data_IF_241044961552
#
_entry.id   IF_241044961552
#
_cell.length_a   1.000
_cell.length_b   1.000
_cell.length_c   1.000
_cell.angle_alpha   90.00
_cell.angle_beta   90.00
_cell.angle_gamma   90.00
#
_symmetry.space_group_name_H-M   'P 1'
#
loop_
_entity.id
_entity.type
_entity.pdbx_description
1 polymer ?
#
# COMPACT_ATOMS: atom_id res chain seq x y z
N UNK A 1 -7.39 10.92 21.19
CA UNK A 1 -6.29 11.32 19.62
C UNK A 1 -5.53 10.50 19.36
N UNK A 2 -5.04 10.26 17.93
CA UNK A 2 -3.57 9.57 18.07
C UNK A 2 -2.31 10.27 18.31
N UNK A 3 -1.54 9.91 18.75
CA UNK A 3 -0.12 10.31 19.23
C UNK A 3 0.58 10.24 17.74
N UNK A 4 0.81 11.89 17.39
CA UNK A 4 1.91 11.55 16.22
C UNK A 4 3.12 11.96 16.28
N UNK A 5 3.99 11.32 15.87
CA UNK A 5 5.59 12.10 15.70
C UNK A 5 5.93 13.40 15.15
N UNK A 6 7.01 14.04 15.41
CA UNK A 6 7.30 15.22 14.58
C UNK A 6 8.05 14.99 14.15
N UNK A 7 8.41 13.75 13.45
CA UNK A 7 9.60 13.25 12.01
C UNK A 7 8.40 13.95 11.23
N UNK A 8 9.10 14.64 9.89
CA UNK A 8 7.95 14.66 8.57
C UNK A 8 8.17 13.28 8.29
N UNK A 9 7.38 13.04 6.78
CA UNK A 9 7.47 12.15 6.44
C UNK A 9 8.73 11.49 5.43
N UNK A 10 9.20 12.35 5.14
CA UNK A 10 10.43 12.22 4.53
C UNK A 10 11.69 12.18 5.37
N UNK A 11 11.88 12.93 6.90
CA UNK A 11 12.72 12.30 7.45
C UNK A 11 12.70 10.77 8.30
N UNK A 12 11.32 10.32 8.31
CA UNK A 12 11.17 8.92 8.87
C UNK A 12 11.49 8.13 7.49
N UNK A 13 11.09 8.36 6.48
CA UNK A 13 11.59 7.07 5.31
C UNK A 13 12.89 7.39 5.16
N UNK A 14 13.29 8.16 5.58
CA UNK A 14 15.15 8.47 5.41
C UNK A 14 15.98 7.66 6.79
N UNK A 15 15.18 7.51 7.79
CA UNK A 15 15.87 6.64 8.94
C UNK A 15 15.20 5.10 8.69
N UNK A 16 14.46 4.81 7.99
CA UNK A 16 13.40 3.36 7.56
C UNK A 16 14.93 3.25 7.10
N UNK A 17 15.30 3.81 5.79
CA UNK A 17 16.08 3.55 4.83
C UNK A 17 17.26 3.10 5.11
N UNK A 18 18.24 4.04 6.04
CA UNK A 18 18.92 3.90 6.86
C UNK A 18 19.31 2.82 7.64
N UNK A 19 18.29 2.09 8.33
CA UNK A 19 17.89 0.57 9.59
C UNK A 19 17.85 -0.25 8.56
N UNK A 20 17.72 -0.27 7.19
CA UNK A 20 17.76 -1.56 6.24
C UNK A 20 15.98 -1.47 6.01
N UNK A 21 15.48 -0.82 5.95
CA UNK A 21 14.00 -0.38 5.60
C UNK A 21 12.58 -0.78 6.95
N UNK A 22 13.39 -0.69 8.18
CA UNK A 22 12.44 -1.11 8.99
C UNK A 22 11.01 -0.14 9.01
N UNK A 23 10.20 -0.65 10.04
CA UNK A 23 8.61 -0.07 10.14
C UNK A 23 9.51 0.53 11.54
N UNK A 24 9.15 2.07 11.72
CA UNK A 24 8.67 2.77 12.96
C UNK A 24 7.64 2.45 13.58
N UNK A 25 7.53 1.96 14.86
CA UNK A 25 6.04 2.30 15.41
C UNK A 25 6.16 2.97 16.96
N UNK A 26 5.78 4.41 16.97
CA UNK A 26 5.96 5.14 18.38
C UNK A 26 5.12 4.80 19.29
N UNK A 27 6.60 4.31 20.49
CA UNK A 27 6.45 4.03 21.77
C UNK A 27 6.16 4.69 22.89
N UNK A 28 7.19 6.02 22.91
CA UNK A 28 6.75 7.21 23.58
C UNK A 28 7.20 8.45 23.02
N UNK A 29 6.84 8.98 23.50
CA UNK A 29 6.72 10.92 23.57
C UNK A 29 6.86 11.53 24.46
N UNK A 30 7.88 12.62 24.46
CA UNK A 30 8.16 13.17 26.03
C UNK A 30 6.99 13.94 26.26
N UNK A 31 6.42 15.09 24.95
CA UNK A 31 5.52 16.14 25.72
C UNK A 31 4.04 14.91 26.12
N UNK A 32 3.82 13.87 25.46
CA UNK A 32 2.47 12.73 26.13
C UNK A 32 2.71 12.35 27.13
N UNK A 33 4.04 11.83 26.99
CA UNK A 33 4.21 10.37 28.44
C UNK A 33 4.70 10.84 29.68
N UNK A 34 4.84 12.42 29.54
CA UNK A 34 5.95 13.07 30.72
C UNK A 34 7.38 12.64 30.72
N UNK A 35 8.26 14.10 30.64
CA UNK A 35 10.14 13.84 30.07
C UNK A 35 10.64 13.02 31.67
N UNK A 36 10.34 12.15 31.39
CA UNK A 36 11.00 10.65 32.49
C UNK A 36 11.55 9.44 31.75
N UNK A 37 12.80 9.07 32.20
CA UNK A 37 13.37 8.34 32.04
C UNK A 37 12.66 7.07 32.59
N UNK A 38 12.13 6.64 33.36
CA UNK A 38 11.57 6.03 34.01
C UNK A 38 10.67 5.50 33.02
N UNK A 39 9.73 6.63 32.51
CA UNK A 39 8.30 6.39 31.77
C UNK A 39 8.97 6.00 30.08
N UNK A 40 10.05 6.05 29.65
CA UNK A 40 10.87 5.62 28.51
C UNK A 40 11.26 3.93 28.76
N UNK A 41 12.07 3.72 29.89
CA UNK A 41 11.94 2.36 30.37
C UNK A 41 11.66 1.27 30.29
N UNK A 42 9.68 1.87 30.88
CA UNK A 42 8.64 1.34 31.02
C UNK A 42 7.94 1.01 29.81
N UNK A 43 8.12 1.84 28.91
CA UNK A 43 7.79 1.77 27.31
C UNK A 43 8.42 1.00 26.38
N UNK A 44 9.25 1.24 26.77
CA UNK A 44 10.78 0.59 25.61
C UNK A 44 11.18 -0.81 25.99
N UNK A 45 11.49 -1.09 26.98
CA UNK A 45 11.83 -2.47 27.71
C UNK A 45 11.16 -3.55 27.24
N UNK A 46 12.11 -4.66 26.83
CA UNK A 46 11.64 -5.70 26.16
C UNK A 46 10.82 -5.80 24.91
N UNK A 47 10.69 -4.24 24.10
CA UNK A 47 10.12 -3.96 22.77
C UNK A 47 10.64 -4.30 21.59
N UNK A 48 12.53 -5.02 21.56
CA UNK A 48 13.42 -5.19 20.61
C UNK A 48 13.93 -3.78 20.15
N UNK A 49 14.59 -3.83 18.81
CA UNK A 49 15.31 -3.20 18.63
C UNK A 49 14.93 -1.49 18.76
N UNK A 50 14.76 -0.30 18.80
CA UNK A 50 14.20 1.04 19.01
C UNK A 50 15.46 1.91 18.36
N UNK A 51 14.56 2.90 18.12
CA UNK A 51 15.45 4.47 17.45
C UNK A 51 15.04 5.75 18.79
N UNK A 52 15.88 6.08 19.29
CA UNK A 52 15.44 6.99 20.07
C UNK A 52 15.71 8.66 19.21
N UNK A 53 15.05 9.04 18.83
CA UNK A 53 15.17 10.65 18.16
C UNK A 53 14.83 11.84 19.37
N UNK A 54 15.76 12.70 19.45
CA UNK A 54 15.74 13.81 20.20
C UNK A 54 15.85 14.97 19.22
N UNK A 55 14.87 15.96 19.34
CA UNK A 55 14.90 17.58 18.77
C UNK A 55 15.49 18.40 19.56
N UNK A 56 16.10 19.27 19.33
CA UNK A 56 16.94 20.73 19.91
C UNK A 56 17.25 21.44 19.03
N UNK A 57 16.33 22.40 18.83
CA UNK A 57 16.16 23.58 17.90
C UNK A 57 15.60 23.31 16.59
N UNK A 58 16.37 23.39 15.62
CA UNK A 58 16.75 23.02 14.63
C UNK A 58 17.46 21.62 14.11
N UNK A 59 17.82 20.40 15.37
CA UNK A 59 18.82 19.34 15.22
C UNK A 59 17.74 18.99 15.83
N UNK A 60 18.00 17.45 14.55
CA UNK A 60 17.39 16.22 14.93
C UNK A 60 18.95 15.69 14.99
N UNK A 61 18.89 14.60 15.94
CA UNK A 61 19.92 13.35 16.36
C UNK A 61 19.27 12.53 16.85
N UNK A 62 19.78 11.23 17.26
CA UNK A 62 19.10 9.78 18.05
C UNK A 62 19.93 9.30 18.01
N UNK A 63 19.56 8.25 18.61
CA UNK A 63 20.33 6.89 18.73
C UNK A 63 19.56 5.56 18.35
N UNK A 64 20.26 4.61 17.48
CA UNK A 64 19.55 3.51 17.29
C UNK A 64 19.85 2.31 18.37
N UNK A 65 19.33 1.17 18.86
CA UNK A 65 19.91 0.80 20.27
C UNK A 65 19.17 -0.68 19.63
N UNK A 66 20.25 -2.28 19.41
CA UNK A 66 19.69 -3.19 19.06
C UNK A 66 19.16 -3.80 19.80
N UNK A 67 19.20 -3.89 21.34
CA UNK A 67 19.34 -5.19 22.15
C UNK A 67 17.81 -4.29 23.02
N UNK A 68 17.47 -4.85 23.76
CA UNK A 68 16.46 -4.21 24.58
C UNK A 68 17.16 -2.97 25.47
N UNK A 69 16.43 -2.66 26.36
CA UNK A 69 16.61 -2.09 27.29
C UNK A 69 17.05 -2.77 27.82
N UNK A 70 18.16 -2.79 29.10
CA UNK A 70 18.47 -4.35 29.86
C UNK A 70 18.10 -3.08 30.96
N UNK A 71 19.05 -4.01 32.66
CA UNK A 71 18.67 -3.49 34.09
C UNK A 71 19.40 -2.22 34.44
N UNK A 72 19.30 -1.09 35.15
CA UNK A 72 19.80 -0.36 35.54
C UNK A 72 21.15 -0.73 35.83
N UNK A 73 22.30 0.53 34.91
CA UNK A 73 23.82 0.35 35.36
C UNK A 73 24.11 -0.30 34.46
N UNK A 74 23.83 -1.14 33.16
CA UNK A 74 24.42 -1.92 31.96
C UNK A 74 24.33 -1.07 30.70
N UNK A 75 25.54 -1.26 30.06
CA UNK A 75 26.25 -0.56 29.27
C UNK A 75 25.47 -1.15 27.64
N UNK A 76 24.40 -0.14 26.98
CA UNK A 76 23.31 -1.05 25.74
C UNK A 76 24.52 -0.10 24.55
N UNK A 77 25.17 -0.82 23.72
CA UNK A 77 25.85 -0.54 22.51
C UNK A 77 24.47 0.35 22.12
N UNK A 78 24.87 1.39 21.37
CA UNK A 78 24.29 2.09 20.56
C UNK A 78 24.94 2.73 19.25
N UNK A 79 23.76 3.48 18.46
CA UNK A 79 24.49 3.64 16.61
C UNK A 79 23.75 4.90 16.56
N UNK A 80 24.98 6.25 16.87
CA UNK A 80 24.31 7.63 17.00
C UNK A 80 24.09 7.96 15.41
N UNK A 81 23.39 8.62 14.87
CA UNK A 81 22.74 9.47 13.95
C UNK A 81 22.58 10.98 14.27
N UNK A 82 22.30 11.94 13.17
CA UNK A 82 21.99 13.33 12.94
C UNK A 82 21.39 13.53 11.61
N UNK A 83 20.37 14.51 11.83
CA UNK A 83 19.97 15.15 10.70
C UNK A 83 20.94 16.56 10.31
N UNK A 84 21.70 16.92 8.93
CA UNK A 84 22.11 17.74 8.36
C UNK A 84 21.28 17.73 7.29
N UNK A 85 20.70 19.07 7.14
CA UNK A 85 19.69 19.56 6.07
C UNK A 85 18.88 18.95 5.47
N UNK A 86 18.06 17.77 6.05
CA UNK A 86 17.10 16.75 5.94
C UNK A 86 18.15 15.75 5.21
N UNK A 87 19.03 15.63 5.57
CA UNK A 87 20.37 14.42 5.18
C UNK A 87 20.43 13.64 6.09
N UNK A 88 20.73 12.70 6.55
CA UNK A 88 21.18 11.72 7.32
C UNK A 88 22.75 11.71 7.47
N UNK A 89 23.29 12.43 8.38
CA UNK A 89 25.04 12.41 8.60
C UNK A 89 25.34 11.29 9.34
N UNK A 90 25.85 10.50 9.53
CA UNK A 90 26.81 9.32 9.81
C UNK A 90 26.17 8.19 10.29
N UNK A 91 24.98 7.33 9.72
CA UNK A 91 24.28 6.45 10.02
C UNK A 91 25.59 4.87 9.36
N UNK A 92 26.31 4.70 10.58
CA UNK A 92 27.28 3.64 9.92
C UNK A 92 27.04 2.01 10.42
N UNK A 93 25.77 1.73 10.45
CA UNK A 93 24.86 0.35 10.64
C UNK A 93 26.03 -0.58 10.36
N UNK A 94 26.94 -1.34 12.02
CA UNK A 94 27.62 -2.07 11.81
C UNK A 94 29.01 -1.90 12.98
N UNK A 95 29.14 -0.96 12.79
CA UNK A 95 30.43 -0.06 12.94
C UNK A 95 29.87 -0.30 14.77
N UNK A 96 29.98 -1.03 15.91
CA UNK A 96 29.26 -0.69 16.99
C UNK A 96 30.69 -0.04 17.54
N UNK A 97 31.31 1.02 17.94
CA UNK A 97 32.36 1.25 18.94
C UNK A 97 32.29 0.19 20.19
N UNK A 98 32.90 0.41 21.05
CA UNK A 98 33.05 -0.52 22.52
C UNK A 98 32.56 0.96 23.27
N UNK A 99 33.20 2.25 22.65
CA UNK A 99 33.05 3.68 23.14
C UNK A 99 32.26 4.14 23.22
N UNK A 100 30.75 3.63 22.33
CA UNK A 100 29.74 4.40 22.26
C UNK A 100 28.48 3.42 22.62
N UNK A 101 28.37 3.82 23.76
CA UNK A 101 26.94 2.95 24.78
C UNK A 101 25.81 4.14 25.38
N UNK A 102 24.95 3.51 25.60
CA UNK A 102 23.86 4.54 26.28
C UNK A 102 23.80 3.39 27.72
N UNK A 103 23.34 3.65 28.99
CA UNK A 103 23.73 3.26 30.16
C UNK A 103 22.44 4.76 31.03
N UNK A 104 21.57 3.31 31.20
CA UNK A 104 20.56 4.03 32.50
C UNK A 104 20.67 4.31 34.09
N UNK A 105 21.16 4.89 34.80
CA UNK A 105 20.92 5.27 36.01
C UNK A 105 19.41 5.44 36.82
N UNK A 106 19.12 4.81 37.58
CA UNK A 106 18.12 5.23 38.54
C UNK A 106 19.18 5.82 40.13
N UNK A 107 18.81 6.57 40.44
CA UNK A 107 19.36 7.46 41.42
C UNK A 107 18.17 8.60 41.85
N UNK A 108 17.46 7.90 42.64
CA UNK A 108 16.48 9.09 44.03
C UNK A 108 15.42 9.57 42.68
N UNK A 109 14.52 9.27 41.96
CA UNK A 109 13.41 9.93 41.38
C UNK A 109 14.05 10.77 40.21
N UNK A 110 15.84 10.52 39.77
CA UNK A 110 16.02 11.44 38.20
C UNK A 110 16.44 9.95 37.42
N UNK A 111 16.19 9.62 36.35
CA UNK A 111 16.80 8.75 35.51
C UNK A 111 17.29 9.31 35.01
N UNK A 112 18.70 8.71 34.70
CA UNK A 112 19.86 9.76 33.80
C UNK A 112 20.36 8.72 32.76
N UNK A 113 20.37 9.59 31.60
CA UNK A 113 20.84 8.76 30.41
C UNK A 113 22.24 9.09 30.19
N UNK A 114 23.00 7.97 30.24
CA UNK A 114 24.52 8.48 29.77
C UNK A 114 24.72 8.03 28.63
N UNK A 115 24.66 8.73 27.27
CA UNK A 115 25.90 8.57 25.94
C UNK A 115 27.21 8.78 26.43
N UNK A 116 28.17 7.66 25.86
CA UNK A 116 29.66 7.84 25.90
C UNK A 116 29.62 8.10 23.97
N UNK A 117 30.35 9.63 23.88
CA UNK A 117 30.61 9.37 22.34
C UNK A 117 32.39 9.03 22.37
N UNK A 118 33.00 8.26 22.24
CA UNK A 118 34.61 7.56 21.95
C UNK A 118 35.09 8.74 22.97
N UNK A 119 34.44 8.32 24.58
CA UNK A 119 35.38 9.12 25.64
C UNK A 119 34.89 10.37 25.97
N UNK A 120 34.08 10.97 25.34
CA UNK A 120 33.20 12.19 25.89
C UNK A 120 31.37 11.27 26.10
N UNK A 121 31.43 12.21 27.49
CA UNK A 121 30.46 11.82 28.35
C UNK A 121 29.42 12.93 28.08
N UNK A 122 28.16 12.16 27.70
CA UNK A 122 27.13 13.38 27.29
C UNK A 122 25.77 12.81 27.95
N UNK A 123 25.76 13.25 29.50
CA UNK A 123 24.62 12.96 30.45
C UNK A 123 23.64 13.26 30.23
N UNK A 124 22.51 13.13 29.87
CA UNK A 124 20.83 13.75 29.87
C UNK A 124 20.02 12.86 30.87
N UNK A 125 19.68 14.40 31.76
CA UNK A 125 19.01 14.62 32.62
C UNK A 125 17.44 14.50 31.93
N UNK A 126 16.52 13.54 32.22
CA UNK A 126 15.04 13.76 31.79
C UNK A 126 14.07 14.43 33.29
N UNK A 127 13.82 15.60 33.50
CA UNK A 127 13.52 16.67 34.31
C UNK A 127 12.46 17.15 34.04
N UNK A 128 11.34 17.07 35.25
CA UNK A 128 10.07 17.02 35.03
C UNK A 128 9.65 18.78 34.48
N UNK A 129 10.71 19.52 34.42
CA UNK A 129 10.55 21.16 34.19
C UNK A 129 10.80 21.35 32.83
N UNK A 130 10.41 21.67 31.84
CA UNK A 130 10.16 22.04 30.37
C UNK A 130 12.21 22.29 29.77
N UNK A 131 13.03 21.80 30.11
CA UNK A 131 14.47 22.16 29.88
C UNK A 131 15.08 20.44 30.34
N UNK A 132 15.03 19.91 29.27
CA UNK A 132 16.52 19.10 28.80
C UNK A 132 17.84 19.49 29.17
N UNK A 133 18.50 19.43 30.10
CA UNK A 133 19.81 19.86 30.14
C UNK A 133 20.92 18.53 29.66
N UNK A 134 21.30 18.87 28.67
CA UNK A 134 22.53 17.89 27.88
C UNK A 134 23.60 18.70 28.44
N UNK A 135 24.24 18.33 30.17
CA UNK A 135 25.82 18.34 30.48
C UNK A 135 26.51 17.59 29.53
N UNK A 136 27.60 17.64 29.13
CA UNK A 136 28.47 17.56 28.08
C UNK A 136 30.16 17.72 29.34
N UNK A 137 30.53 16.54 30.26
CA UNK A 137 31.73 17.07 30.88
C UNK A 137 32.80 16.36 29.40
N UNK A 138 33.17 16.76 29.08
CA UNK A 138 34.31 16.54 28.03
C UNK A 138 35.62 16.24 29.08
N UNK A 139 35.62 14.94 29.57
CA UNK A 139 37.27 14.92 30.68
C UNK A 139 37.83 14.29 29.45
N UNK A 140 39.08 15.30 29.20
CA UNK A 140 39.72 14.50 28.17
C UNK A 140 41.22 14.55 29.25
N UNK A 141 41.77 13.43 29.73
CA UNK A 141 42.65 12.59 30.26
C UNK A 141 43.54 13.58 29.68
N UNK A 142 44.32 14.41 28.90
CA UNK A 142 45.34 15.10 28.81
C UNK A 142 45.47 16.62 28.08
N UNK A 143 45.71 17.23 29.25
CA UNK A 143 45.75 18.55 28.89
C UNK A 143 43.96 19.48 29.93
N UNK A 144 44.56 19.81 31.25
CA UNK A 144 43.58 20.70 31.65
C UNK A 144 43.71 21.99 30.72
N UNK A 145 42.08 22.43 30.62
CA UNK A 145 41.83 23.74 30.70
C UNK A 145 40.66 23.77 29.99
N UNK A 146 39.69 24.49 30.78
CA UNK A 146 38.32 25.09 31.18
C UNK A 146 37.23 25.11 29.96
N UNK A 147 36.85 23.90 29.42
CA UNK A 147 35.81 23.63 28.49
C UNK A 147 34.46 23.86 29.15
N UNK A 148 33.81 25.07 29.21
CA UNK A 148 32.33 25.60 29.46
C UNK A 148 31.24 23.88 29.18
N UNK A 149 30.42 23.60 30.01
CA UNK A 149 29.97 22.66 29.93
C UNK A 149 28.35 23.12 28.72
N UNK A 150 28.24 22.58 27.51
CA UNK A 150 27.52 23.05 26.71
C UNK A 150 25.82 22.32 26.90
N UNK A 151 25.20 23.39 27.35
CA UNK A 151 23.93 23.27 27.80
C UNK A 151 22.86 22.84 26.30
N UNK A 152 22.18 21.65 26.29
CA UNK A 152 21.13 21.65 25.01
C UNK A 152 20.28 21.48 25.74
N UNK A 153 19.17 22.63 24.87
CA UNK A 153 17.80 22.51 25.60
C UNK A 153 17.14 21.86 24.15
N UNK A 154 16.48 20.52 24.90
CA UNK A 154 15.64 19.56 24.13
C UNK A 154 14.32 20.14 24.20
N UNK A 155 13.40 20.25 22.83
CA UNK A 155 12.21 20.23 22.73
C UNK A 155 11.32 19.27 22.87
N UNK A 156 11.71 17.72 22.17
CA UNK A 156 10.92 16.49 22.37
C UNK A 156 12.05 15.85 22.48
N UNK A 157 11.31 14.34 22.83
CA UNK A 157 11.93 13.32 22.41
C UNK A 157 11.18 12.17 22.69
N UNK A 158 11.23 11.10 21.17
CA UNK A 158 10.48 10.31 20.86
C UNK A 158 11.56 8.79 20.68
N UNK A 159 10.83 7.77 20.89
CA UNK A 159 11.62 6.46 20.65
C UNK A 159 10.35 5.97 19.79
N UNK A 160 11.10 5.27 19.20
CA UNK A 160 10.43 4.05 18.20
C UNK A 160 10.56 2.64 18.32
N UNK A 161 9.52 2.21 18.71
CA UNK A 161 10.56 0.36 17.83
C UNK A 161 10.58 0.23 16.94
N UNK A 162 11.89 -0.29 16.51
CA UNK A 162 12.27 -0.72 15.18
C UNK A 162 11.72 -2.25 14.86
N UNK A 163 10.67 -2.52 13.65
CA UNK A 163 10.45 -3.67 13.49
C UNK A 163 10.88 -4.28 11.55
N UNK A 164 11.47 -5.37 11.96
CA UNK A 164 11.87 -5.51 10.30
C UNK A 164 10.31 -5.62 10.13
N UNK A 165 10.06 -5.05 8.79
CA UNK A 165 8.77 -5.30 7.57
C UNK A 165 8.07 -6.82 6.97
N UNK A 166 9.53 -7.97 7.65
CA UNK A 166 8.85 -8.83 6.92
C UNK A 166 9.56 -10.03 8.48
N UNK A 167 9.33 -9.50 10.06
CA UNK A 167 9.74 -10.73 10.89
C UNK A 167 8.86 -11.63 10.31
N UNK A 168 9.30 -13.08 10.71
CA UNK A 168 9.20 -14.16 10.86
C UNK A 168 7.09 -14.52 11.04
N UNK A 169 6.79 -13.94 12.16
CA UNK A 169 5.66 -13.50 12.62
C UNK A 169 4.51 -13.09 11.04
N UNK A 170 5.00 -11.77 10.82
CA UNK A 170 4.04 -11.17 9.84
C UNK A 170 4.23 -11.77 8.59
N UNK A 171 5.52 -12.49 8.27
CA UNK A 171 5.77 -13.37 7.16
C UNK A 171 4.80 -15.01 7.41
N UNK A 172 4.53 -15.77 8.29
CA UNK A 172 3.73 -16.52 8.26
C UNK A 172 2.10 -16.01 8.53
N UNK A 173 1.99 -15.06 9.17
CA UNK A 173 0.33 -14.40 9.24
C UNK A 173 0.13 -13.98 7.28
N UNK A 174 0.71 -13.58 6.93
CA UNK A 174 0.74 -13.06 5.37
C UNK A 174 0.57 -14.76 4.88
N UNK A 175 2.04 -15.21 4.83
CA UNK A 175 1.36 -16.68 4.18
C UNK A 175 0.46 -17.53 4.67
N UNK A 176 -0.63 -17.10 5.74
CA UNK A 176 -1.97 -18.27 5.87
C UNK A 176 -2.88 -17.39 5.49
N UNK A 177 -2.67 -15.67 6.08
CA UNK A 177 -4.06 -15.25 4.95
C UNK A 177 -4.19 -15.19 3.46
N UNK A 178 -2.77 -15.45 2.32
CA UNK A 178 -2.19 -15.53 1.15
C UNK A 178 -3.43 -16.90 0.98
N UNK A 179 -3.16 -17.91 1.76
CA UNK A 179 -3.60 -19.54 1.28
C UNK A 179 -4.92 -19.00 1.56
N UNK A 180 -5.53 -19.03 2.54
CA UNK A 180 -7.12 -18.35 3.25
C UNK A 180 -8.26 -18.08 1.72
N UNK A 181 -7.11 -16.86 1.05
CA UNK A 181 -7.58 -16.13 0.11
C UNK A 181 -7.54 -16.85 -1.10
N UNK A 182 -6.39 -17.54 -1.51
CA UNK A 182 -6.54 -18.81 -2.53
C UNK A 182 -7.71 -19.53 -2.68
N UNK A 183 -8.03 -19.98 -1.37
CA UNK A 183 -8.99 -21.28 -1.07
C UNK A 183 -10.26 -20.03 -1.34
N UNK A 184 -10.54 -19.47 -0.81
CA UNK A 184 -11.66 -18.23 -0.81
C UNK A 184 -12.21 -18.48 -2.04
N UNK A 185 -11.06 -17.41 -2.83
CA UNK A 185 -11.46 -17.53 -4.28
C UNK A 185 -11.62 -18.91 -5.54
N UNK A 186 -10.63 -19.53 -4.92
CA UNK A 186 -10.79 -20.87 -5.81
C UNK A 186 -12.53 -21.97 -5.09
N UNK A 187 -12.66 -21.62 -4.68
CA UNK A 187 -13.75 -22.22 -3.79
C UNK A 187 -14.84 -21.93 -4.00
N UNK A 188 -14.91 -20.19 -4.47
CA UNK A 188 -16.12 -19.63 -4.61
C UNK A 188 -17.11 -19.58 -5.76
N UNK A 189 -18.09 -19.86 -5.36
CA UNK A 189 -19.44 -19.86 -6.13
C UNK A 189 -20.48 -18.77 -6.15
N UNK A 190 -20.86 -18.32 -6.96
CA UNK A 190 -21.58 -16.97 -7.61
C UNK A 190 -23.22 -16.94 -6.84
N UNK A 191 -23.79 -16.18 -6.32
CA UNK A 191 -25.01 -16.16 -6.28
C UNK A 191 -25.97 -17.25 -6.57
N UNK A 192 -26.62 -17.91 -5.89
CA UNK A 192 -27.39 -19.10 -5.96
C UNK A 192 -27.26 -19.79 -7.36
N UNK A 193 -25.91 -20.12 -7.37
CA UNK A 193 -25.50 -21.00 -8.73
C UNK A 193 -25.84 -20.05 -10.10
N UNK A 194 -26.44 -18.92 -10.20
CA UNK A 194 -27.09 -17.95 -11.09
C UNK A 194 -26.35 -18.06 -12.65
N UNK A 195 -24.68 -17.87 -12.39
CA UNK A 195 -23.90 -18.05 -13.29
C UNK A 195 -22.87 -19.33 -13.28
N UNK A 196 -22.00 -19.88 -13.73
CA UNK A 196 -20.69 -20.53 -13.72
C UNK A 196 -19.37 -19.70 -13.56
N UNK A 197 -19.61 -18.65 -13.69
CA UNK A 197 -18.28 -17.69 -14.01
C UNK A 197 -19.23 -16.05 -14.24
N UNK A 198 -18.54 -15.26 -13.27
CA UNK A 198 -18.48 -13.91 -12.85
C UNK A 198 -17.77 -13.04 -14.00
N UNK A 199 -18.30 -12.47 -14.47
CA UNK A 199 -17.99 -11.23 -15.95
C UNK A 199 -17.26 -10.51 -15.29
N UNK A 200 -16.07 -9.94 -14.92
CA UNK A 200 -15.55 -8.47 -14.46
C UNK A 200 -15.18 -7.88 -15.82
N UNK A 201 -15.53 -6.51 -16.10
CA UNK A 201 -14.97 -5.73 -17.01
C UNK A 201 -14.12 -4.80 -16.32
N UNK A 202 -12.81 -4.51 -16.76
CA UNK A 202 -11.67 -3.68 -16.67
C UNK A 202 -11.76 -2.24 -17.60
N UNK A 203 -12.09 -1.27 -17.17
CA UNK A 203 -12.40 -0.15 -17.87
C UNK A 203 -10.92 0.74 -17.73
N UNK A 204 -10.71 1.82 -18.55
CA UNK A 204 -9.75 2.59 -17.93
C UNK A 204 -8.83 3.46 -19.07
N UNK A 205 -8.41 4.52 -18.64
CA UNK A 205 -7.17 5.05 -19.87
C UNK A 205 -6.02 3.84 -20.22
N UNK A 206 -5.85 4.25 -21.49
CA UNK A 206 -4.79 3.64 -21.72
C UNK A 206 -3.50 3.78 -21.30
N UNK A 207 -2.78 2.54 -21.10
CA UNK A 207 -1.52 2.64 -19.72
C UNK A 207 -2.01 2.50 -18.09
N UNK A 208 -2.93 2.49 -18.28
CA UNK A 208 -3.57 2.12 -16.97
C UNK A 208 -3.80 0.80 -16.07
N UNK A 209 -3.03 0.05 -16.67
CA UNK A 209 -2.12 -1.46 -15.95
C UNK A 209 -3.67 -2.27 -16.15
N UNK A 210 -4.48 -2.20 -16.89
CA UNK A 210 -5.39 -3.05 -17.09
C UNK A 210 -4.91 -4.68 -17.41
N UNK A 211 -4.15 -4.84 -18.48
CA UNK A 211 -3.46 -6.23 -18.94
C UNK A 211 -2.60 -6.44 -18.37
N UNK A 212 -1.81 -5.66 -17.13
CA UNK A 212 -0.69 -5.99 -16.12
C UNK A 212 -1.66 -6.50 -15.02
N UNK A 213 -3.08 -5.84 -14.85
CA UNK A 213 -3.51 -6.69 -13.69
C UNK A 213 -4.39 -8.16 -14.29
N UNK A 214 -4.47 -8.31 -15.35
CA UNK A 214 -4.94 -9.48 -15.40
C UNK A 214 -3.77 -10.52 -15.63
N UNK A 215 -2.82 -10.00 -16.41
CA UNK A 215 -1.54 -11.11 -15.72
C UNK A 215 -1.15 -10.99 -14.38
N UNK A 216 -1.33 -10.31 -13.80
CA UNK A 216 -0.82 -10.40 -12.45
C UNK A 216 -1.75 -11.61 -11.40
N UNK A 217 -2.77 -11.16 -11.75
CA UNK A 217 -4.17 -12.39 -11.21
C UNK A 217 -4.08 -13.84 -11.86
N UNK A 218 -3.18 -13.74 -13.12
CA UNK A 218 -3.15 -15.34 -13.77
C UNK A 218 -1.96 -16.13 -13.27
N UNK A 219 -0.55 -14.95 -12.88
CA UNK A 219 0.16 -14.87 -12.23
C UNK A 219 0.29 -15.96 -10.45
N UNK A 220 -0.37 -15.34 -9.97
CA UNK A 220 -1.16 -15.65 -8.46
C UNK A 220 -1.65 -16.97 -8.73
N UNK A 221 -2.27 -17.24 -9.47
CA UNK A 221 -3.01 -18.65 -9.80
C UNK A 221 -2.55 -19.80 -10.03
N UNK A 222 -1.05 -19.03 -11.32
CA UNK A 222 -0.32 -20.57 -11.73
C UNK A 222 0.50 -20.67 -10.63
N UNK A 223 1.14 -19.71 -9.91
CA UNK A 223 2.45 -19.55 -8.64
C UNK A 223 3.80 -19.54 -9.38
N UNK A 224 3.32 -18.58 -10.45
CA UNK A 224 4.85 -17.85 -11.43
C UNK A 224 4.62 -16.65 -12.06
N UNK A 225 5.00 -16.10 -12.40
CA UNK A 225 4.90 -15.01 -13.32
C UNK A 225 5.15 -15.26 -14.86
N UNK A 226 3.60 -14.43 -14.77
CA UNK A 226 3.24 -14.80 -16.58
C UNK A 226 2.59 -13.51 -17.73
N UNK A 227 3.35 -13.16 -18.55
CA UNK A 227 2.65 -12.30 -19.54
C UNK A 227 1.84 -12.95 -20.66
N UNK A 228 0.40 -12.94 -20.68
CA UNK A 228 -0.33 -13.73 -21.80
C UNK A 228 -0.81 -12.72 -22.17
N UNK A 229 -1.17 -11.26 -21.87
CA UNK A 229 -1.74 -10.16 -22.22
C UNK A 229 -0.65 -9.24 -22.61
N UNK A 230 -0.75 -8.82 -23.97
CA UNK A 230 0.29 -8.15 -24.22
C UNK A 230 0.34 -6.63 -23.32
N UNK A 231 1.30 -6.06 -23.05
CA UNK A 231 1.36 -5.05 -22.22
C UNK A 231 2.44 -4.13 -23.12
N UNK A 232 1.98 -2.95 -23.69
CA UNK A 232 2.75 -1.65 -24.33
C UNK A 232 2.57 -0.55 -23.78
N UNK A 233 3.40 0.50 -24.27
CA UNK A 233 3.60 1.97 -23.54
C UNK A 233 3.06 2.56 -25.03
N UNK A 234 3.49 1.83 -26.18
CA UNK A 234 3.31 2.31 -27.28
C UNK A 234 2.44 3.28 -27.83
N UNK A 235 2.39 4.16 -28.33
CA UNK A 235 1.11 5.19 -28.83
C UNK A 235 0.07 4.78 -29.82
N UNK A 236 0.41 3.85 -30.02
CA UNK A 236 -0.98 2.62 -31.04
C UNK A 236 -1.34 1.61 -29.87
N UNK A 237 -2.00 1.60 -29.36
CA UNK A 237 -3.02 1.04 -28.10
C UNK A 237 -2.50 -0.54 -28.45
N UNK A 238 -2.16 -1.29 -27.48
CA UNK A 238 -1.92 -2.39 -27.65
C UNK A 238 -2.95 -3.55 -27.40
N UNK A 239 -4.40 -3.29 -26.78
CA UNK A 239 -5.35 -3.49 -26.68
C UNK A 239 -6.93 -3.10 -27.85
N UNK A 240 -6.42 -2.74 -28.93
CA UNK A 240 -7.74 -2.51 -29.50
C UNK A 240 -9.05 -3.34 -29.88
N UNK A 241 -8.82 -4.77 -29.42
CA UNK A 241 -10.10 -6.23 -29.16
C UNK A 241 -10.53 -6.26 -27.88
N UNK A 242 -11.46 -6.43 -27.54
CA UNK A 242 -12.19 -6.47 -26.39
C UNK A 242 -11.97 -8.46 -26.36
N UNK A 243 -11.34 -8.85 -24.88
CA UNK A 243 -11.03 -9.86 -24.70
C UNK A 243 -11.19 -10.56 -23.62
N UNK A 244 -11.82 -11.47 -23.34
CA UNK A 244 -12.10 -12.78 -22.69
C UNK A 244 -11.69 -13.62 -22.01
N UNK A 245 -10.91 -13.37 -21.07
CA UNK A 245 -9.82 -14.31 -20.45
C UNK A 245 -10.51 -14.99 -19.56
N UNK A 246 -10.37 -16.23 -19.60
CA UNK A 246 -11.12 -17.14 -18.42
C UNK A 246 -9.43 -18.02 -17.72
N UNK A 247 -9.30 -18.45 -16.80
CA UNK A 247 -8.03 -18.30 -15.84
C UNK A 247 -8.21 -19.64 -15.47
N UNK A 248 -6.75 -21.04 -15.79
CA UNK A 248 -7.39 -21.76 -15.47
C UNK A 248 -6.66 -22.05 -13.74
N UNK A 249 -6.77 -23.10 -13.02
CA UNK A 249 -6.02 -23.41 -11.92
C UNK A 249 -4.86 -24.23 -12.74
N UNK A 250 -3.37 -24.43 -11.06
CA UNK A 250 -2.35 -24.74 -12.13
C UNK A 250 -2.65 -26.19 -11.32
N UNK A 251 -3.52 -26.45 -10.44
CA UNK A 251 -3.63 -28.39 -10.15
C UNK A 251 -4.42 -28.87 -10.85
N UNK A 252 -5.82 -28.11 -11.45
CA UNK A 252 -6.84 -28.27 -12.25
C UNK A 252 -7.24 -28.12 -13.62
N UNK A 253 -7.74 -28.92 -14.65
CA UNK A 253 -8.07 -28.57 -16.45
C UNK A 253 -9.39 -27.24 -15.59
N UNK A 254 -9.95 -27.35 -14.68
CA UNK A 254 -11.42 -26.44 -14.58
C UNK A 254 -10.90 -25.29 -14.35
N UNK A 255 -11.62 -24.52 -14.77
CA UNK A 255 -11.09 -23.19 -14.85
C UNK A 255 -11.63 -22.49 -13.62
N UNK A 256 -11.51 -20.87 -13.47
CA UNK A 256 -12.13 -20.62 -12.22
C UNK A 256 -12.88 -19.72 -12.29
N UNK A 257 -13.95 -19.48 -11.21
CA UNK A 257 -15.51 -19.50 -11.07
C UNK A 257 -15.56 -17.57 -11.20
N UNK A 258 -14.37 -16.99 -12.29
CA UNK A 258 -14.60 -15.92 -13.37
C UNK A 258 -13.73 -15.57 -14.06
N UNK A 259 -14.68 -14.84 -14.79
CA UNK A 259 -13.39 -14.41 -15.97
C UNK A 259 -12.96 -12.69 -16.05
N UNK A 260 -11.90 -12.61 -16.14
CA UNK A 260 -11.85 -11.12 -17.04
C UNK A 260 -11.78 -10.95 -18.19
N UNK A 261 -12.23 -9.49 -18.27
CA UNK A 261 -13.15 -8.65 -19.60
C UNK A 261 -12.05 -7.72 -19.83
N UNK A 262 -11.39 -7.95 -20.92
CA UNK A 262 -10.06 -6.60 -20.86
C UNK A 262 -11.27 -5.71 -22.08
N UNK A 263 -10.89 -4.53 -22.17
CA UNK A 263 -11.64 -3.42 -22.80
C UNK A 263 -9.89 -2.45 -23.87
N UNK A 264 -10.44 -2.16 -24.77
CA UNK A 264 -9.92 -0.91 -25.16
C UNK A 264 -9.64 0.18 -24.51
N UNK A 265 -8.34 0.46 -24.30
CA UNK A 265 -8.21 2.26 -23.23
C UNK A 265 -8.78 2.81 -23.68
N UNK A 266 -9.38 3.91 -22.51
CA UNK A 266 -10.56 4.71 -22.68
C UNK A 266 -9.58 5.85 -23.27
N UNK A 267 -9.61 6.50 -24.50
CA UNK A 267 -9.38 7.92 -25.25
C UNK A 267 -10.01 9.16 -25.15
N UNK A 268 -9.47 10.02 -25.20
CA UNK A 268 -10.13 11.08 -25.18
C UNK A 268 -10.30 11.57 -26.86
N UNK A 269 -11.88 12.11 -27.02
CA UNK A 269 -12.51 12.14 -28.19
C UNK A 269 -12.69 10.66 -28.81
N UNK A 270 -12.46 10.90 -30.41
CA UNK A 270 -12.28 9.78 -31.43
C UNK A 270 -11.32 8.39 -30.49
N UNK A 271 -10.78 8.38 -29.59
CA UNK A 271 -10.21 7.99 -29.44
C UNK A 271 -10.30 6.59 -28.54
N UNK A 272 -10.61 5.51 -28.49
CA UNK A 272 -11.03 4.75 -27.54
C UNK A 272 -12.48 3.56 -28.24
N UNK A 273 -12.70 3.22 -27.49
CA UNK A 273 -14.29 2.47 -27.86
C UNK A 273 -15.61 3.52 -27.46
N UNK A 274 -16.58 3.23 -28.56
CA UNK A 274 -17.64 4.17 -28.83
C UNK A 274 -18.31 3.99 -27.36
N UNK A 275 -19.34 4.82 -26.89
CA UNK A 275 -20.10 4.50 -26.03
C UNK A 275 -21.24 3.46 -25.96
N UNK A 276 -21.24 3.32 -27.25
CA UNK A 276 -22.96 2.22 -27.48
C UNK A 276 -22.34 0.65 -27.41
N UNK A 277 -20.80 0.57 -27.71
CA UNK A 277 -20.19 -0.38 -27.35
C UNK A 277 -19.66 -0.80 -26.04
N UNK A 278 -19.84 0.30 -25.46
CA UNK A 278 -19.59 0.08 -23.86
C UNK A 278 -20.91 -0.66 -23.08
N UNK A 279 -22.05 0.24 -23.66
CA UNK A 279 -23.34 -0.38 -23.09
C UNK A 279 -23.65 -1.38 -23.48
N UNK A 280 -23.07 -1.95 -25.22
CA UNK A 280 -23.50 -3.57 -25.42
C UNK A 280 -22.54 -4.49 -24.87
N UNK A 281 -21.43 -4.27 -24.52
CA UNK A 281 -20.18 -5.17 -23.21
C UNK A 281 -20.97 -5.37 -22.17
N UNK A 282 -21.76 -4.30 -21.65
CA UNK A 282 -22.48 -4.14 -20.18
C UNK A 282 -23.46 -5.24 -20.12
N UNK A 283 -24.29 -4.96 -21.20
CA UNK A 283 -25.82 -6.02 -21.73
C UNK A 283 -25.38 -7.77 -22.07
N UNK A 284 -24.13 -7.51 -22.52
CA UNK A 284 -23.56 -9.03 -23.49
C UNK A 284 -23.84 -9.59 -24.73
N UNK A 285 -23.57 -7.97 -25.76
CA UNK A 285 -23.97 -7.98 -27.02
C UNK A 285 -22.52 -8.47 -27.52
N UNK A 286 -21.22 -8.06 -27.00
CA UNK A 286 -20.29 -8.52 -27.97
C UNK A 286 -19.76 -9.57 -26.68
N UNK A 287 -19.13 -10.57 -28.10
CA UNK A 287 -18.45 -11.36 -27.93
C UNK A 287 -17.07 -11.34 -28.15
N UNK A 288 -16.22 -12.62 -27.58
CA UNK A 288 -14.44 -12.08 -27.11
C UNK A 288 -13.97 -12.09 -28.92
N UNK A 289 -12.72 -10.86 -28.81
CA UNK A 289 -12.43 -10.65 -29.83
C UNK A 289 -12.54 -9.69 -30.56
N UNK A 290 -13.89 -9.16 -30.62
CA UNK A 290 -14.83 -7.77 -31.19
C UNK A 290 -13.57 -6.94 -31.22
N UNK A 291 -13.12 -6.41 -32.88
CA UNK A 291 -12.18 -5.31 -32.95
C UNK A 291 -13.08 -3.95 -32.87
N UNK A 292 -12.75 -2.77 -31.50
CA UNK A 292 -13.37 -1.64 -31.47
C UNK A 292 -13.11 -0.50 -32.82
N UNK A 293 -14.63 0.11 -33.15
CA UNK A 293 -13.93 1.19 -34.10
C UNK A 293 -14.28 1.77 -33.46
N UNK A 294 -13.43 3.24 -33.52
CA UNK A 294 -13.92 4.48 -32.58
C UNK A 294 -14.93 5.79 -33.37
N UNK A 295 -15.04 5.32 -34.70
CA UNK A 295 -15.86 6.09 -35.07
C UNK A 295 -17.35 5.14 -35.77
N UNK A 296 -17.71 3.93 -35.13
CA UNK A 296 -18.56 3.79 -35.66
C UNK A 296 -18.60 1.77 -34.29
N UNK A 297 -20.05 2.29 -33.50
CA UNK A 297 -20.09 1.13 -32.83
C UNK A 297 -21.00 -0.34 -33.55
N UNK A 298 -20.69 -1.08 -32.88
CA UNK A 298 -21.13 -2.47 -33.12
C UNK A 298 -22.57 -2.58 -33.48
N UNK A 299 -22.99 -2.86 -34.61
CA UNK A 299 -24.36 -2.98 -35.07
C UNK A 299 -25.10 -4.70 -34.93
N UNK A 300 -26.16 -5.06 -35.10
CA UNK A 300 -26.84 -6.17 -35.19
C UNK A 300 -26.77 -6.59 -36.54
N UNK A 301 -26.56 -7.91 -37.02
CA UNK A 301 -25.43 -8.87 -37.61
C UNK A 301 -23.88 -8.60 -38.19
N UNK A 302 -23.49 -7.88 -37.15
CA UNK A 302 -21.83 -7.96 -37.30
C UNK A 302 -21.59 -9.51 -36.57
N UNK A 303 -20.25 -10.09 -36.75
CA UNK A 303 -20.25 -11.73 -36.96
C UNK A 303 -19.63 -11.60 -35.12
N UNK A 304 -19.56 -10.68 -34.16
CA UNK A 304 -19.09 -10.47 -33.12
C UNK A 304 -20.35 -9.68 -32.24
N UNK A 305 -21.71 -9.58 -32.86
CA UNK A 305 -23.17 -9.39 -32.03
C UNK A 305 -23.78 -10.86 -31.32
N UNK A 306 -23.80 -10.49 -30.45
CA UNK A 306 -25.15 -11.64 -29.52
C UNK A 306 -26.42 -11.24 -29.64
N UNK A 307 -27.22 -11.37 -30.03
CA UNK A 307 -28.66 -10.86 -30.37
C UNK A 307 -29.58 -11.07 -29.16
N UNK A 308 -29.16 -12.16 -28.56
CA UNK A 308 -29.76 -12.69 -27.00
C UNK A 308 -29.30 -13.00 -26.41
N UNK A 309 -28.36 -11.68 -25.33
CA UNK A 309 -27.19 -12.36 -24.37
C UNK A 309 -28.20 -13.01 -22.99
N UNK A 310 -27.59 -13.55 -23.00
CA UNK A 310 -27.75 -14.44 -21.09
C UNK A 310 -27.75 -14.17 -20.35
N UNK A 311 -27.62 -14.22 -19.06
CA UNK A 311 -27.27 -13.78 -17.82
C UNK A 311 -25.57 -13.86 -17.79
N UNK A 312 -25.49 -15.05 -18.42
CA UNK A 312 -23.98 -15.32 -18.57
C UNK A 312 -22.88 -14.64 -19.21
N UNK A 313 -23.54 -14.37 -19.90
CA UNK A 313 -22.79 -12.96 -21.21
C UNK A 313 -22.53 -11.57 -20.90
N UNK A 314 -23.42 -11.11 -19.68
CA UNK A 314 -23.44 -9.82 -19.31
C UNK A 314 -22.48 -9.81 -18.19
N UNK A 315 -21.72 -8.43 -18.38
CA UNK A 315 -21.03 -8.24 -16.82
C UNK A 315 -21.96 -7.75 -15.62
N UNK A 316 -20.77 -8.16 -15.06
CA UNK A 316 -21.60 -8.61 -13.43
C UNK A 316 -20.76 -7.51 -12.38
N UNK A 317 -19.58 -7.44 -12.68
CA UNK A 317 -18.72 -6.48 -11.64
C UNK A 317 -18.04 -5.38 -12.76
N UNK A 318 -17.89 -3.61 -12.86
CA UNK A 318 -16.89 -2.98 -13.16
C UNK A 318 -16.00 -2.19 -12.54
N UNK A 319 -14.81 -2.41 -12.82
CA UNK A 319 -13.97 -1.93 -12.46
C UNK A 319 -13.35 -0.90 -13.06
N UNK A 320 -13.18 0.65 -12.68
CA UNK A 320 -12.50 1.64 -13.28
C UNK A 320 -10.84 1.44 -12.99
N UNK A 321 -10.18 1.33 -13.74
CA UNK A 321 -8.72 1.09 -13.25
C UNK A 321 -7.81 2.53 -13.89
N UNK A 322 -7.17 2.69 -13.05
CA UNK A 322 -6.40 3.93 -12.99
C UNK A 322 -4.81 4.05 -12.77
N UNK A 323 -3.93 4.06 -13.00
CA UNK A 323 -2.52 4.59 -12.50
C UNK A 323 -3.01 5.63 -11.55
N UNK A 324 -2.06 5.50 -10.15
CA UNK A 324 -2.04 5.94 -9.36
C UNK A 324 -1.48 7.68 -9.80
N UNK A 325 -0.65 7.39 -9.84
CA UNK A 325 0.41 8.64 -10.31
C UNK A 325 -0.47 9.63 -10.93
N UNK A 326 -0.95 8.92 -12.24
CA UNK A 326 -1.80 10.02 -13.26
C UNK A 326 -3.04 10.46 -13.19
N UNK A 327 -4.09 9.63 -12.20
CA UNK A 327 -5.15 9.55 -11.77
C UNK A 327 -5.66 11.36 -11.97
N UNK A 328 -5.10 12.54 -10.89
CA UNK A 328 -5.22 13.76 -10.64
C UNK A 328 -4.88 14.58 -11.82
N UNK A 329 -4.59 13.77 -13.26
CA UNK A 329 -4.37 14.44 -14.30
C UNK A 329 -4.89 14.01 -15.18
N UNK A 330 -6.05 13.57 -14.83
CA UNK A 330 -7.72 13.25 -16.15
C UNK A 330 -8.00 14.25 -16.55
N UNK A 331 -7.91 14.92 -17.64
CA UNK A 331 -8.86 15.43 -18.55
C UNK A 331 -10.15 15.67 -18.16
N UNK A 332 -10.68 17.11 -18.36
CA UNK A 332 -12.10 17.32 -18.12
C UNK A 332 -12.70 16.43 -18.92
N UNK A 333 -12.39 16.36 -20.04
CA UNK A 333 -13.09 15.05 -20.91
C UNK A 333 -13.13 13.75 -20.01
N UNK A 334 -12.13 12.73 -19.89
CA UNK A 334 -12.00 12.14 -19.68
C UNK A 334 -12.60 12.06 -18.47
N UNK A 335 -12.89 12.94 -17.37
CA UNK A 335 -13.84 12.59 -16.29
C UNK A 335 -15.12 12.52 -16.85
N UNK A 336 -15.21 13.58 -17.39
CA UNK A 336 -17.16 13.66 -17.94
C UNK A 336 -17.51 11.96 -18.48
N UNK A 337 -16.57 11.59 -19.55
CA UNK A 337 -16.98 10.09 -20.22
C UNK A 337 -17.04 8.92 -18.90
N UNK A 338 -15.90 8.51 -17.78
CA UNK A 338 -16.09 8.09 -16.65
C UNK A 338 -17.25 7.86 -16.09
N UNK A 339 -17.84 9.51 -15.41
CA UNK A 339 -18.81 10.09 -15.20
C UNK A 339 -20.22 9.37 -16.18
N UNK A 340 -20.33 9.55 -17.59
CA UNK A 340 -21.34 9.05 -18.78
C UNK A 340 -21.74 7.71 -18.04
N UNK A 341 -19.98 6.71 -18.25
CA UNK A 341 -20.07 5.41 -18.24
C UNK A 341 -20.84 4.99 -16.74
N UNK A 342 -20.49 5.92 -15.74
CA UNK A 342 -20.74 5.13 -14.10
C UNK A 342 -22.88 5.60 -14.64
N UNK A 343 -23.14 6.15 -15.03
CA UNK A 343 -24.44 6.47 -15.23
C UNK A 343 -25.60 5.18 -15.84
N UNK A 344 -24.50 4.74 -17.02
CA UNK A 344 -25.03 3.25 -17.79
C UNK A 344 -24.84 2.35 -16.54
N UNK A 345 -23.93 1.99 -15.89
CA UNK A 345 -23.49 1.14 -15.06
C UNK A 345 -24.78 1.19 -13.98
N UNK A 346 -25.13 2.61 -13.25
CA UNK A 346 -26.06 2.29 -12.41
C UNK A 346 -27.34 1.87 -13.37
N UNK A 347 -27.99 2.23 -14.17
CA UNK A 347 -28.54 2.34 -15.20
C UNK A 347 -28.93 0.81 -15.22
N UNK A 348 -27.79 -0.09 -15.45
CA UNK A 348 -27.59 -1.63 -15.56
C UNK A 348 -28.19 -2.71 -14.09
N UNK A 349 -27.44 -1.50 -13.17
CA UNK A 349 -27.66 -2.29 -12.05
C UNK A 349 -26.10 -2.81 -11.17
N UNK A 350 -25.10 -2.37 -12.39
CA UNK A 350 -24.11 -3.35 -12.20
C UNK A 350 -23.24 -2.59 -10.73
N UNK A 351 -22.76 -2.92 -10.18
CA UNK A 351 -21.83 -3.15 -9.26
C UNK A 351 -20.34 -2.15 -9.68
N UNK A 352 -19.69 -1.21 -9.14
CA UNK A 352 -18.44 -0.97 -9.83
C UNK A 352 -17.51 -0.50 -8.78
N UNK A 353 -16.63 -1.06 -8.57
CA UNK A 353 -15.00 -0.52 -8.01
C UNK A 353 -14.07 0.33 -8.70
N UNK A 354 -13.19 1.07 -8.07
CA UNK A 354 -11.81 1.59 -8.64
C UNK A 354 -10.53 0.41 -8.37
N UNK A 355 -9.76 0.46 -9.45
CA UNK A 355 -8.45 -0.42 -8.60
C UNK A 355 -7.23 0.72 -9.25
N UNK A 356 -7.08 1.33 -8.41
CA UNK A 356 -5.84 2.16 -8.46
C UNK A 356 -4.47 1.06 -8.48
N UNK A 357 -3.68 1.16 -9.67
CA UNK A 357 -2.58 0.67 -9.81
C UNK A 357 -1.33 1.28 -9.68
N UNK A 358 -0.16 0.88 -9.76
CA UNK A 358 1.09 1.10 -10.21
C UNK A 358 1.91 2.19 -8.33
N UNK A 359 0.72 1.62 -7.46
CA UNK A 359 1.65 2.03 -5.87
C UNK A 359 2.67 2.10 -5.35
N UNK A 360 3.07 0.70 -5.98
CA UNK A 360 5.09 0.60 -6.24
C UNK A 360 5.74 1.65 -6.97
N UNK A 361 4.94 2.60 -7.75
CA UNK A 361 5.73 3.48 -7.85
C UNK A 361 5.74 4.88 -7.23
N UNK A 362 5.11 4.90 -6.39
CA UNK A 362 5.04 6.37 -5.46
C UNK A 362 6.35 6.31 -4.93
N UNK A 363 7.14 7.27 -5.43
CA UNK A 363 8.40 7.31 -4.42
C UNK A 363 8.48 7.48 -2.74
N UNK A 364 7.47 7.77 -1.81
CA UNK A 364 7.47 7.70 -0.82
C UNK A 364 6.91 6.42 -0.25
N UNK A 365 6.80 5.24 -0.92
CA UNK A 365 6.39 3.49 -0.26
C UNK A 365 7.80 2.99 -0.17
N UNK A 366 7.85 2.69 0.61
CA UNK A 366 8.78 1.14 0.60
C UNK A 366 8.07 0.18 0.94
N UNK A 367 9.22 -1.28 0.99
CA UNK A 367 8.34 -2.34 0.67
C UNK A 367 7.52 -3.00 1.35
N UNK A 368 7.71 -2.09 2.75
CA UNK A 368 6.77 -2.68 3.85
C UNK A 368 5.39 -2.16 4.14
N UNK A 369 5.24 -0.93 3.17
CA UNK A 369 3.82 -0.05 3.02
C UNK A 369 3.27 -0.84 2.77
N UNK A 370 3.52 -1.87 1.63
CA UNK A 370 1.95 -2.48 0.90
C UNK A 370 1.74 -3.05 2.37
N UNK A 371 1.84 -3.57 3.13
CA UNK A 371 1.18 -4.00 4.21
C UNK A 371 0.36 -3.02 4.87
N UNK A 372 0.33 -2.07 5.31
CA UNK A 372 -0.71 -1.08 5.71
C UNK A 372 -0.77 0.14 4.25
N UNK A 373 -0.50 -0.26 3.33
CA UNK A 373 -0.75 0.25 1.77
C UNK A 373 -2.10 1.55 2.20
N UNK A 374 -3.10 0.74 2.54
CA UNK A 374 -4.28 2.42 2.99
C UNK A 374 -4.10 3.02 4.13
N UNK A 375 -3.57 3.03 4.66
CA UNK A 375 -2.48 4.01 6.01
C UNK A 375 -2.05 4.66 5.29
N UNK A 376 -1.01 5.13 4.32
CA UNK A 376 0.11 5.38 3.97
C UNK A 376 -0.52 6.89 3.22
N UNK A 377 0.22 7.92 4.17
CA UNK A 377 -0.38 9.21 3.62
C UNK A 377 -0.61 9.82 1.94
N UNK A 378 0.43 9.18 1.39
CA UNK A 378 0.13 9.08 -0.27
C UNK A 378 -0.63 8.36 -0.79
N UNK A 379 -1.32 7.50 -0.52
CA UNK A 379 -2.36 6.53 -0.50
C UNK A 379 -3.74 7.07 -0.48
N UNK A 380 -3.63 7.87 0.85
CA UNK A 380 -4.87 7.85 1.05
C UNK A 380 -4.97 9.67 1.09
N UNK A 381 -4.25 10.39 -0.16
CA UNK A 381 -4.50 11.75 -0.41
C UNK A 381 -4.99 11.24 -1.75
N UNK A 382 -4.81 10.06 -2.68
CA UNK A 382 -5.13 10.01 -3.56
C UNK A 382 -6.86 9.25 -3.78
N UNK A 383 -6.83 8.15 -2.41
CA UNK A 383 -8.17 7.89 -2.69
C UNK A 383 -9.32 8.82 -2.04
N UNK A 384 -8.55 9.74 -1.30
CA UNK A 384 -9.73 10.80 -1.22
C UNK A 384 -9.63 11.90 -2.31
N UNK A 385 -9.20 12.39 -3.04
CA UNK A 385 -9.02 12.91 -4.83
C UNK A 385 -9.58 12.04 -5.41
N UNK A 386 -9.97 10.40 -5.68
CA UNK A 386 -10.53 9.99 -6.76
C UNK A 386 -12.17 9.97 -5.55
N UNK A 387 -12.49 10.21 -4.53
CA UNK A 387 -13.97 10.33 -4.07
C UNK A 387 -14.09 11.65 -4.59
N UNK A 388 -13.47 12.55 -4.36
CA UNK A 388 -14.24 13.85 -4.42
C UNK A 388 -14.37 14.22 -5.75
N UNK A 389 -13.27 13.61 -6.61
CA UNK A 389 -13.54 13.96 -8.35
C UNK A 389 -14.51 13.64 -8.99
N UNK A 390 -14.23 12.02 -8.66
CA UNK A 390 -14.79 11.04 -9.76
C UNK A 390 -16.32 10.45 -8.91
N UNK A 391 -16.51 10.73 -7.65
CA UNK A 391 -17.61 10.62 -6.74
C UNK A 391 -17.97 8.89 -6.61
N UNK A 392 -16.46 8.36 -6.34
CA UNK A 392 -16.64 7.24 -5.72
C UNK A 392 -16.33 6.81 -4.09
N UNK A 393 -17.11 6.00 -3.63
CA UNK A 393 -17.19 5.33 -2.27
C UNK A 393 -15.62 5.05 -1.95
N UNK A 394 -15.05 5.66 -0.62
CA UNK A 394 -13.78 4.91 -0.15
C UNK A 394 -13.61 3.58 -0.70
N UNK A 395 -14.87 3.18 -0.08
CA UNK A 395 -14.92 1.14 0.21
C UNK A 395 -14.57 0.81 -1.14
N UNK A 396 -15.21 1.52 -2.34
CA UNK A 396 -14.96 0.95 -3.61
C UNK A 396 -13.58 1.29 -4.05
N UNK A 397 -12.80 2.10 -3.72
CA UNK A 397 -11.35 2.08 -3.87
C UNK A 397 -10.17 1.13 -3.85
N UNK A 398 -9.69 0.43 -4.65
CA UNK A 398 -9.12 -1.15 -4.32
C UNK A 398 -7.75 -0.48 -4.87
N UNK A 399 -6.56 -1.07 -4.18
CA UNK A 399 -5.14 -0.41 -4.72
C UNK A 399 -4.59 -1.93 -4.68
N UNK A 400 -3.36 -1.52 -5.83
CA UNK A 400 -2.97 -2.88 -5.96
C UNK A 400 -1.35 -2.65 -6.66
N UNK A 401 -0.10 -3.43 -6.80
CA UNK A 401 0.90 -3.37 -7.13
C UNK A 401 1.02 -4.54 -8.49
N UNK A 402 0.84 -4.44 -9.65
CA UNK A 402 0.92 -5.22 -10.90
C UNK A 402 2.35 -5.86 -10.93
N UNK A 403 2.47 -7.42 -11.27
CA UNK A 403 3.33 -7.73 -11.82
C UNK A 403 4.03 -7.31 -12.93
N UNK A 404 5.23 -6.66 -13.08
CA UNK A 404 5.88 -6.07 -14.67
C UNK A 404 7.13 -6.58 -14.86
N UNK A 405 7.86 -6.43 -14.21
CA UNK A 405 9.30 -6.98 -14.26
C UNK A 405 10.08 -8.05 -13.64
N UNK A 406 9.10 -8.26 -12.65
CA UNK A 406 9.63 -9.81 -11.36
C UNK A 406 9.53 -10.82 -12.28
N UNK A 407 10.82 -12.10 -11.29
CA UNK A 407 10.96 -13.19 -12.04
C UNK A 407 9.90 -14.23 -11.19
N UNK A 408 9.88 -13.38 -9.59
CA UNK A 408 9.28 -14.44 -8.79
C UNK A 408 8.15 -13.77 -8.02
N UNK A 409 6.90 -14.31 -7.17
CA UNK A 409 5.68 -13.85 -6.93
C UNK A 409 6.31 -13.42 -5.72
N UNK A 410 5.87 -12.37 -4.80
CA UNK A 410 5.88 -12.19 -3.77
C UNK A 410 4.54 -11.57 -3.68
N UNK A 411 4.82 -12.13 -1.91
CA UNK A 411 3.38 -12.90 -1.14
C UNK A 411 2.75 -11.30 -0.60
N UNK A 412 3.36 -10.25 -0.46
CA UNK A 412 2.24 -8.99 -0.39
C UNK A 412 1.46 -8.51 -1.03
N UNK A 413 2.43 -8.02 -2.85
CA UNK A 413 1.46 -8.01 -4.04
C UNK A 413 0.22 -8.97 -3.93
N UNK A 414 0.63 -10.39 -4.08
CA UNK A 414 -0.53 -11.13 -4.34
C UNK A 414 -1.55 -11.37 -3.03
N UNK A 415 -1.37 -10.29 -2.02
CA UNK A 415 -2.26 -10.48 -0.89
C UNK A 415 -3.23 -9.33 -1.63
N UNK A 416 -2.72 -7.88 -1.84
CA UNK A 416 -3.10 -7.22 -2.66
C UNK A 416 -4.30 -7.29 -3.76
N UNK A 417 -3.43 -8.20 -5.12
CA UNK A 417 -4.23 -8.55 -6.14
C UNK A 417 -5.80 -9.31 -5.53
N UNK A 418 -4.91 -10.72 -4.07
CA UNK A 418 -6.30 -11.48 -4.14
C UNK A 418 -7.19 -11.01 -3.23
N UNK A 419 -7.10 -9.68 -2.58
CA UNK A 419 -8.00 -9.18 -1.67
C UNK A 419 -8.74 -8.22 -2.50
N UNK A 420 -8.51 -7.37 -3.80
CA UNK A 420 -8.79 -6.61 -4.81
C UNK A 420 -10.00 -7.39 -5.53
N UNK A 421 -9.36 -8.57 -6.11
CA UNK A 421 -10.58 -9.80 -6.89
C UNK A 421 -11.48 -10.38 -5.94
N UNK A 422 -11.13 -10.75 -4.63
CA UNK A 422 -12.74 -10.88 -4.19
C UNK A 422 -13.38 -9.92 -3.49
N UNK A 423 -12.92 -8.38 -3.31
CA UNK A 423 -13.94 -7.59 -3.47
C UNK A 423 -14.64 -7.38 -4.57
N UNK A 424 -14.22 -7.80 -5.90
CA UNK A 424 -14.64 -7.63 -7.20
C UNK A 424 -16.11 -9.22 -7.41
N UNK A 425 -15.58 -9.93 -6.50
CA UNK A 425 -16.41 -11.01 -6.75
C UNK A 425 -17.78 -11.18 -5.73
N UNK A 426 -17.79 -10.09 -4.59
CA UNK A 426 -18.36 -9.75 -3.76
C UNK A 426 -19.18 -8.78 -4.23
N UNK A 427 -19.14 -7.76 -5.22
CA UNK A 427 -20.23 -6.84 -5.75
C UNK A 427 -20.45 -7.43 -7.06
N UNK A 428 -20.07 -8.30 -7.41
CA UNK A 428 -20.61 -9.43 -8.81
C UNK A 428 -21.93 -10.21 -7.87
N UNK A 429 -21.72 -10.33 -6.68
CA UNK A 429 -22.73 -11.11 -5.83
C UNK A 429 -23.91 -10.44 -5.23
N UNK A 430 -23.65 -9.01 -5.53
CA UNK A 430 -24.24 -7.89 -4.90
C UNK A 430 -25.59 -7.17 -6.11
N UNK A 431 -24.59 -7.66 -7.16
CA UNK A 431 -25.34 -7.30 -8.27
C UNK A 431 -26.52 -8.60 -8.85
N UNK A 432 -26.09 -9.77 -8.60
CA UNK A 432 -26.92 -11.34 -8.80
C UNK A 432 -27.96 -11.32 -7.98
N UNK A 433 -27.58 -10.85 -6.92
CA UNK A 433 -28.95 -10.86 -5.62
C UNK A 433 -30.00 -9.36 -5.64
N UNK A 434 -29.79 -8.46 -6.53
CA UNK A 434 -30.28 -7.52 -6.43
C UNK A 434 -31.81 -7.47 -8.21
N UNK A 435 -31.24 -8.99 -8.27
CA UNK A 435 -31.68 -9.13 -9.98
C UNK A 435 -33.01 -9.95 -9.75
N UNK A 436 -34.35 -9.52 -10.54
CA UNK A 436 -35.51 -9.82 -10.28
C UNK A 436 -35.98 -10.88 -10.30
N UNK A 437 -36.57 -11.68 -9.98
CA UNK A 437 -37.02 -12.95 -10.29
C UNK A 437 -37.03 -13.69 -11.68
N UNK A 438 -37.64 -12.89 -12.23
CA UNK A 438 -38.20 -12.98 -13.59
C UNK A 438 -36.52 -12.80 -14.36
N UNK A 439 -35.50 -12.53 -14.21
CA UNK A 439 -34.24 -12.45 -15.09
C UNK A 439 -33.22 -13.82 -14.91
N UNK A 440 -33.53 -14.26 -13.77
CA UNK A 440 -32.91 -15.56 -12.73
C UNK A 440 -33.31 -16.81 -14.03
N UNK A 441 -34.26 -16.99 -14.60
CA UNK A 441 -34.65 -17.81 -15.71
C UNK A 441 -35.13 -19.12 -14.60
N UNK A 442 -35.53 -19.11 -13.20
CA UNK A 442 -35.96 -19.78 -11.82
C UNK A 442 -37.73 -19.69 -11.99
N UNK A 443 -38.47 -20.51 -12.37
CA UNK A 443 -40.31 -20.71 -12.72
C UNK A 443 -39.88 -20.61 -11.60
N UNK A 444 -41.18 -19.46 -10.25
CA UNK A 444 -41.28 -20.19 -9.81
C UNK A 444 -42.07 -21.88 -9.32
N UNK A 445 -41.38 -22.00 -8.57
CA UNK A 445 -42.29 -23.62 -8.21
C UNK A 445 -43.18 -23.89 -7.07
#
# INVERSE_FOLDING_TARGET
MAVTTCLTEMQEKKLQSCFGGKRFTLLYKASVHDFSGHNVYKRCNNQGPTVMVIYSGHDIFGAYIKDSYQEYGEKIPIVLFAFQKNEISECKIGAYSPSTFLCLYNEDNCSEFLLNLDGKKVTMKLDAIEKLQLKGQVSNERHQKHQKDQIISIKECEVFRCEDLLDKRNMEEITQLHKSLLFDIKSYRPYRDLVRQIRILLLGPTGAGKSSFFNSVKSVFRGHVTHQALVGSDAAGVSDKYRVYSIKDAGHYNSLPFILCDSMGLGEEDKGPCMDDIVYILKGHISDRYQFNPMKPITPGHSNYIENPLLKDRIHCAVFVFNINSVEHLSYEMMAKIKKIRRELIKCGIIHVVLLTHVDSLDLITKGDFIDIYRCTPVKCKLQMVHKELGFALSDILVVSNYTSEWELEPVKDLLILSALRQMLWAADDFLEDLPPEKTGKKKK
#
